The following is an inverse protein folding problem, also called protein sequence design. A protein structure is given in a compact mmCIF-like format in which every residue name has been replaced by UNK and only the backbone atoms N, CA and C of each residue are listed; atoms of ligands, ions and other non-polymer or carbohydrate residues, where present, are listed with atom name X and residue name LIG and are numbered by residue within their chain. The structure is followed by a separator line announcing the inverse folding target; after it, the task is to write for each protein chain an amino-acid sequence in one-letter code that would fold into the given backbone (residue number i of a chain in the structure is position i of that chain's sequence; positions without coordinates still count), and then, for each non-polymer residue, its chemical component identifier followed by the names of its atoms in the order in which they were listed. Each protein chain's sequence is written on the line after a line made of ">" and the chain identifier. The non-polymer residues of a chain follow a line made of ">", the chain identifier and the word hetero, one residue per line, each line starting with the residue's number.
data_IF_379840853455
#
_entry.id   IF_379840853455
#
_cell.length_a   1.000
_cell.length_b   1.000
_cell.length_c   1.000
_cell.angle_alpha   90.00
_cell.angle_beta   90.00
_cell.angle_gamma   90.00
#
_symmetry.space_group_name_H-M   'P 1'
#
loop_
_entity.id
_entity.type
_entity.pdbx_description
1 polymer ?
#
# COMPACT_ATOMS: atom_id res chain seq x y z
N UNK A 1 -18.98 16.16 49.12
CA UNK A 1 -18.49 16.20 47.61
C UNK A 1 -17.14 15.41 47.65
N UNK A 2 -17.46 14.53 46.58
CA UNK A 2 -15.94 13.25 46.54
C UNK A 2 -16.62 12.22 45.88
N UNK A 3 -17.00 12.24 44.16
CA UNK A 3 -16.72 11.65 43.53
C UNK A 3 -16.85 12.03 42.19
N UNK A 4 -16.06 13.02 41.60
CA UNK A 4 -15.43 13.18 40.35
C UNK A 4 -14.93 12.32 40.16
N UNK A 5 -14.71 11.38 39.06
CA UNK A 5 -14.36 9.91 38.40
C UNK A 5 -13.02 9.54 39.09
N UNK A 6 -13.27 8.17 39.27
CA UNK A 6 -13.04 7.32 40.38
C UNK A 6 -11.53 6.92 39.59
N UNK A 7 -10.33 7.18 40.51
CA UNK A 7 -9.16 6.95 40.09
C UNK A 7 -8.40 5.36 39.61
N UNK A 8 -9.11 4.10 39.99
CA UNK A 8 -9.27 2.85 39.51
C UNK A 8 -9.55 3.34 38.11
N UNK A 9 -10.62 3.73 37.60
CA UNK A 9 -11.25 3.63 36.56
C UNK A 9 -10.26 4.42 35.51
N UNK A 10 -9.63 5.40 35.96
CA UNK A 10 -8.90 5.67 35.32
C UNK A 10 -7.32 4.97 34.93
N UNK A 11 -6.89 4.65 35.77
CA UNK A 11 -5.98 3.33 35.27
C UNK A 11 -5.90 1.95 34.58
N UNK A 12 -7.33 2.31 34.93
CA UNK A 12 -7.91 0.42 34.42
C UNK A 12 -8.52 0.84 32.40
N UNK A 13 -8.74 1.99 31.98
CA UNK A 13 -8.80 2.61 31.18
C UNK A 13 -6.75 2.26 30.06
N UNK A 14 -6.38 3.05 31.17
CA UNK A 14 -4.82 3.31 30.30
C UNK A 14 -4.34 1.84 29.78
N UNK A 15 -4.59 1.11 31.39
CA UNK A 15 -4.06 -0.45 30.79
C UNK A 15 -4.90 -0.92 29.47
N UNK A 16 -6.18 -0.95 29.32
CA UNK A 16 -6.72 -1.19 28.09
C UNK A 16 -5.78 -0.70 26.95
N UNK A 17 -5.59 0.56 27.14
CA UNK A 17 -5.40 0.85 25.67
C UNK A 17 -3.59 0.41 25.37
N UNK A 18 -3.15 0.17 26.37
CA UNK A 18 -1.59 -0.64 26.29
C UNK A 18 -1.80 -2.15 25.68
N UNK A 19 -2.57 -3.03 26.24
CA UNK A 19 -3.29 -3.67 26.02
C UNK A 19 -3.45 -3.97 24.35
N UNK A 20 -4.14 -2.93 23.71
CA UNK A 20 -4.76 -3.04 21.98
C UNK A 20 -3.01 -2.40 21.70
N UNK A 21 -2.88 -1.62 21.92
CA UNK A 21 -1.21 -1.30 21.29
C UNK A 21 -0.69 -2.45 21.18
N UNK A 22 0.07 -2.98 22.07
CA UNK A 22 0.67 -4.67 22.04
C UNK A 22 0.07 -6.06 21.11
N UNK A 23 -1.20 -5.84 21.11
CA UNK A 23 -1.56 -6.83 20.53
C UNK A 23 -1.69 -6.45 18.70
N UNK A 24 -1.79 -5.10 18.58
CA UNK A 24 -1.48 -4.56 17.06
C UNK A 24 -0.48 -4.57 16.20
N UNK A 25 0.48 -4.18 17.29
CA UNK A 25 2.46 -4.80 16.91
C UNK A 25 2.32 -5.76 17.17
N UNK A 26 1.92 -6.87 17.64
CA UNK A 26 2.07 -8.38 17.10
C UNK A 26 1.46 -8.87 15.94
N UNK A 27 0.49 -7.94 15.59
CA UNK A 27 0.13 -9.07 14.19
C UNK A 27 0.46 -8.86 12.79
N UNK A 28 0.19 -10.15 12.29
CA UNK A 28 1.66 -10.82 11.17
C UNK A 28 0.68 -10.00 9.86
N UNK A 29 -0.29 -9.41 10.00
CA UNK A 29 -1.32 -8.89 8.85
C UNK A 29 -0.23 -7.58 8.63
N UNK A 30 -0.10 -6.38 10.09
CA UNK A 30 0.41 -5.65 9.53
C UNK A 30 1.49 -5.30 9.42
N UNK A 31 2.66 -6.41 9.31
CA UNK A 31 4.14 -6.41 8.83
C UNK A 31 4.42 -6.30 7.59
N UNK A 32 4.88 -5.80 6.87
CA UNK A 32 5.92 -5.44 5.84
C UNK A 32 7.38 -6.59 5.30
N UNK A 33 7.26 -7.19 4.50
CA UNK A 33 7.64 -8.33 4.42
C UNK A 33 8.67 -7.64 3.57
N UNK A 34 8.68 -6.67 2.52
CA UNK A 34 9.61 -5.86 1.88
C UNK A 34 10.72 -5.16 2.56
N UNK A 35 10.50 -4.39 3.42
CA UNK A 35 11.27 -3.51 4.48
C UNK A 35 11.60 -4.44 5.54
N UNK A 36 11.18 -5.86 5.95
CA UNK A 36 11.43 -6.11 7.01
C UNK A 36 10.97 -5.55 8.61
N UNK A 37 9.77 -4.89 8.47
CA UNK A 37 8.84 -3.93 9.10
C UNK A 37 7.61 -3.85 9.65
N UNK A 38 7.86 -4.33 11.74
CA UNK A 38 5.91 -4.74 11.86
C UNK A 38 5.87 -3.46 12.18
N UNK A 39 4.20 -2.58 12.09
CA UNK A 39 3.92 -1.60 12.66
C UNK A 39 4.16 -0.93 13.79
N UNK A 40 4.51 0.07 13.70
CA UNK A 40 5.54 0.54 14.88
C UNK A 40 3.94 1.69 15.69
N UNK A 41 3.22 1.74 16.56
CA UNK A 41 2.42 2.22 17.30
C UNK A 41 3.15 3.53 18.04
N UNK A 42 3.48 4.72 18.02
CA UNK A 42 3.91 5.50 18.60
C UNK A 42 3.01 6.40 19.85
N UNK A 43 2.02 6.58 19.59
CA UNK A 43 1.04 6.89 20.65
C UNK A 43 -0.17 6.14 20.88
N UNK A 44 -0.47 6.35 22.08
CA UNK A 44 -1.58 4.70 22.74
C UNK A 44 -2.58 5.30 22.38
N UNK A 45 -2.98 6.62 22.22
CA UNK A 45 -4.82 6.77 22.01
C UNK A 45 -4.87 6.98 20.44
N UNK A 46 -3.85 6.28 19.77
CA UNK A 46 -4.29 5.91 18.06
C UNK A 46 -5.56 4.75 17.72
N UNK A 47 -5.57 3.67 18.28
CA UNK A 47 -6.70 2.92 18.15
C UNK A 47 -8.33 3.30 18.73
N UNK A 48 -8.35 3.91 19.28
CA UNK A 48 -9.90 4.95 19.88
C UNK A 48 -10.08 6.14 18.40
N UNK A 49 -8.99 7.00 17.96
CA UNK A 49 -9.35 7.61 17.20
C UNK A 49 -9.27 6.93 15.87
N UNK A 50 -8.58 5.91 15.57
CA UNK A 50 -8.56 5.06 14.03
C UNK A 50 -10.42 4.77 13.89
N UNK A 51 -10.87 3.95 14.99
CA UNK A 51 -12.03 3.59 15.67
C UNK A 51 -13.58 4.93 15.20
N UNK A 52 -12.53 5.79 15.03
CA UNK A 52 -13.85 7.50 14.52
C UNK A 52 -13.58 7.98 13.39
N UNK A 53 -12.13 7.68 12.30
CA UNK A 53 -12.19 8.36 10.89
C UNK A 53 -12.84 8.04 10.57
N UNK A 54 -13.30 9.64 9.83
CA UNK A 54 -14.12 9.47 8.65
C UNK A 54 -13.29 9.69 7.44
N UNK A 55 -12.41 10.35 7.18
CA UNK A 55 -11.55 10.62 5.98
C UNK A 55 -10.02 10.39 6.27
N UNK A 56 -9.47 9.73 5.24
CA UNK A 56 -8.10 9.50 4.97
C UNK A 56 -7.82 10.68 4.27
N UNK A 57 -6.63 11.24 4.29
CA UNK A 57 -6.16 12.06 3.66
C UNK A 57 -4.84 11.14 3.58
N UNK A 58 -4.82 11.14 2.20
CA UNK A 58 -3.65 10.17 1.12
C UNK A 58 -2.36 11.35 0.50
N UNK A 59 -1.30 11.31 0.56
CA UNK A 59 -0.12 11.89 -0.48
C UNK A 59 -0.39 11.45 -1.89
N UNK A 60 -0.52 11.90 -2.79
CA UNK A 60 -0.05 11.26 -4.31
C UNK A 60 1.57 10.38 -4.15
N UNK A 61 2.36 11.12 -3.78
CA UNK A 61 3.64 10.80 -4.69
C UNK A 61 4.20 9.65 -3.18
N UNK A 62 4.79 8.50 -3.25
CA UNK A 62 5.18 8.21 -2.06
C UNK A 62 4.40 7.12 -1.37
N UNK A 63 3.00 7.71 -1.18
CA UNK A 63 2.32 7.00 -0.50
C UNK A 63 0.98 5.82 -1.59
N UNK A 64 -0.06 6.58 -2.35
CA UNK A 64 -0.50 6.23 -3.36
C UNK A 64 0.54 5.26 -4.46
N UNK A 65 1.91 5.96 -5.06
CA UNK A 65 2.27 5.55 -6.38
C UNK A 65 4.22 5.53 -5.83
N UNK A 66 4.75 4.40 -5.96
CA UNK A 66 6.21 4.26 -5.82
C UNK A 66 6.77 5.19 -6.45
N UNK A 67 7.99 5.73 -6.21
CA UNK A 67 8.63 6.34 -7.19
C UNK A 67 9.45 5.48 -8.33
N UNK A 68 8.94 4.90 -9.35
CA UNK A 68 9.13 4.09 -9.98
C UNK A 68 8.17 4.44 -11.23
N UNK A 69 8.99 4.32 -12.28
CA UNK A 69 8.08 5.06 -13.85
C UNK A 69 8.50 3.93 -14.66
N UNK A 70 7.74 3.36 -14.87
CA UNK A 70 7.64 1.73 -15.84
C UNK A 70 6.97 2.91 -17.72
N UNK A 71 7.90 2.37 -18.41
CA UNK A 71 6.94 2.81 -19.68
C UNK A 71 6.16 1.49 -20.33
N UNK A 72 4.87 1.57 -19.91
CA UNK A 72 4.28 0.57 -20.30
C UNK A 72 3.19 0.58 -21.90
N UNK A 73 3.15 1.63 -22.56
CA UNK A 73 2.38 1.47 -24.23
C UNK A 73 3.48 3.25 -24.81
N UNK A 74 3.26 3.23 -25.85
CA UNK A 74 3.32 4.15 -27.02
C UNK A 74 2.80 4.08 -28.21
N UNK A 75 2.04 5.35 -28.78
CA UNK A 75 1.87 4.96 -29.68
C UNK A 75 2.62 5.69 -30.87
N UNK A 76 3.29 4.97 -32.16
CA UNK A 76 3.82 5.67 -33.04
C UNK A 76 3.14 5.49 -34.49
N UNK A 77 3.13 6.49 -35.47
CA UNK A 77 2.88 6.76 -36.58
C UNK A 77 1.54 5.68 -36.75
N UNK A 78 0.72 5.82 -35.94
CA UNK A 78 -0.72 5.08 -36.12
C UNK A 78 -0.70 3.73 -35.10
N UNK A 79 0.46 3.62 -35.06
CA UNK A 79 0.75 1.67 -34.45
C UNK A 79 0.94 1.88 -32.52
N UNK A 80 0.13 0.94 -32.03
CA UNK A 80 0.25 0.85 -30.19
C UNK A 80 1.39 0.01 -30.15
N UNK A 81 2.16 0.25 -29.48
CA UNK A 81 3.20 -0.94 -29.10
C UNK A 81 3.08 -0.52 -27.07
N UNK A 82 2.73 -1.79 -27.28
CA UNK A 82 2.52 -2.22 -25.46
C UNK A 82 3.84 -3.21 -25.12
N UNK A 83 4.11 -2.67 -23.84
CA UNK A 83 5.59 -3.39 -22.85
C UNK A 83 4.92 -3.73 -22.00
N UNK A 84 4.70 -5.20 -22.23
CA UNK A 84 4.39 -6.29 -21.17
C UNK A 84 5.85 -7.18 -20.45
N UNK A 85 5.56 -7.39 -19.57
CA UNK A 85 6.69 -8.68 -18.85
C UNK A 85 7.66 -9.27 -19.72
N UNK A 86 6.94 -9.80 -20.71
CA UNK A 86 7.57 -10.70 -21.61
C UNK A 86 8.46 -9.95 -23.03
N UNK A 87 8.34 -8.41 -22.96
CA UNK A 87 8.95 -7.98 -24.69
C UNK A 87 8.38 -6.97 -24.65
N UNK A 88 8.78 -6.17 -25.75
CA UNK A 88 7.81 -5.55 -26.60
C UNK A 88 6.68 -6.13 -27.55
N UNK A 89 5.57 -5.64 -27.88
CA UNK A 89 4.58 -6.05 -28.76
C UNK A 89 4.30 -5.02 -29.68
N UNK A 90 4.66 -5.50 -31.04
CA UNK A 90 4.41 -4.67 -32.31
C UNK A 90 2.99 -4.85 -32.83
N UNK A 91 2.53 -3.94 -33.58
CA UNK A 91 1.48 -3.72 -34.14
C UNK A 91 1.67 -4.74 -35.41
N UNK A 92 1.15 -5.54 -36.01
CA UNK A 92 1.57 -6.46 -37.11
C UNK A 92 0.28 -5.93 -37.69
N UNK A 93 0.50 -5.34 -39.04
CA UNK A 93 -0.68 -4.70 -39.76
C UNK A 93 -0.96 -6.35 -41.04
N UNK A 94 -0.45 -7.50 -40.52
CA UNK A 94 -1.22 -8.74 -41.04
C UNK A 94 -1.48 -10.02 -40.65
N UNK A 95 -1.46 -9.57 -39.44
CA UNK A 95 -1.52 -10.62 -38.12
C UNK A 95 -1.74 -10.15 -36.71
N UNK A 96 -2.46 -8.95 -36.68
CA UNK A 96 -3.00 -8.51 -35.14
C UNK A 96 -1.74 -8.32 -34.68
N UNK A 97 -1.18 -7.59 -33.37
CA UNK A 97 -0.32 -7.46 -32.82
C UNK A 97 0.47 -8.73 -32.31
N UNK A 98 1.78 -8.69 -32.63
CA UNK A 98 2.42 -9.65 -32.52
C UNK A 98 3.48 -9.12 -31.15
N UNK A 99 3.81 -10.42 -30.12
CA UNK A 99 4.59 -9.93 -28.98
C UNK A 99 6.12 -10.64 -29.38
N UNK A 100 7.07 -10.16 -29.67
CA UNK A 100 8.54 -10.31 -29.65
C UNK A 100 9.00 -11.15 -28.67
N UNK A 101 8.57 -12.39 -28.89
CA UNK A 101 9.15 -13.16 -27.57
C UNK A 101 10.80 -13.66 -27.86
N UNK A 102 11.30 -13.55 -27.31
CA UNK A 102 13.12 -14.45 -27.56
C UNK A 102 12.83 -15.76 -28.22
N UNK A 103 11.63 -16.04 -29.16
CA UNK A 103 11.42 -17.16 -29.87
C UNK A 103 11.39 -17.00 -31.27
N UNK A 104 11.02 -15.52 -31.60
CA UNK A 104 10.35 -14.86 -32.78
C UNK A 104 11.10 -13.60 -32.74
N UNK A 105 12.31 -13.06 -33.49
CA UNK A 105 13.12 -11.55 -33.50
C UNK A 105 12.12 -11.06 -34.83
N UNK A 106 11.37 -9.86 -34.44
CA UNK A 106 11.05 -9.16 -35.06
C UNK A 106 12.14 -8.43 -35.94
N UNK A 107 12.17 -8.95 -37.46
CA UNK A 107 12.82 -8.05 -38.43
C UNK A 107 11.90 -7.64 -39.56
#
# INVERSE_FOLDING_TARGET
>A
MTAMIPLPLYVTLEFVKMHQVWHITQDIHLYDPATNRPIEVRSFNIPEDLGQIQYVFCDKTGTLTENKMEFKRASINGFDYVADEGGLCFPNPYHGSVCCNDSFPCY
#
